data_IF_864089987217
#
_entry.id   IF_864089987217
#
_cell.length_a   1.000
_cell.length_b   1.000
_cell.length_c   1.000
_cell.angle_alpha   90.00
_cell.angle_beta   90.00
_cell.angle_gamma   90.00
#
_symmetry.space_group_name_H-M   'P 1'
#
loop_
_entity.id
_entity.type
_entity.pdbx_description
1 polymer ?
#
# COMPACT_ATOMS: atom_id res chain seq x y z
N UNK A 1 -25.78 4.87 14.65
CA UNK A 1 -27.30 4.61 13.66
C UNK A 1 -28.02 3.10 13.44
N UNK A 2 -28.49 2.75 13.66
CA UNK A 2 -28.52 1.42 13.29
C UNK A 2 -28.42 0.90 12.04
N UNK A 3 -28.27 -0.68 11.99
CA UNK A 3 -27.44 -1.38 10.88
C UNK A 3 -28.67 -1.18 9.63
N UNK A 4 -28.25 -0.53 7.93
CA UNK A 4 -29.35 -0.94 7.37
C UNK A 4 -29.89 0.02 6.86
N UNK A 5 -29.89 1.19 7.47
CA UNK A 5 -30.65 2.51 7.55
C UNK A 5 -29.92 3.31 6.23
N UNK A 6 -29.16 2.87 5.36
CA UNK A 6 -28.84 4.10 4.15
C UNK A 6 -27.98 4.85 5.23
N UNK A 7 -27.29 4.68 6.11
CA UNK A 7 -26.44 5.40 6.20
C UNK A 7 -24.95 6.26 5.75
N UNK A 8 -24.65 4.96 4.73
CA UNK A 8 -23.64 5.44 3.96
C UNK A 8 -24.03 6.49 2.74
N UNK A 9 -25.04 6.09 2.17
CA UNK A 9 -25.94 6.74 1.01
C UNK A 9 -26.23 8.21 1.55
N UNK A 10 -26.24 8.49 3.03
CA UNK A 10 -27.19 10.13 3.30
C UNK A 10 -25.35 10.55 3.45
N UNK A 11 -24.70 9.79 3.98
CA UNK A 11 -23.11 10.79 4.14
C UNK A 11 -22.84 10.56 3.32
N UNK A 12 -22.51 10.10 1.86
CA UNK A 12 -21.90 10.11 0.71
C UNK A 12 -22.88 11.62 0.17
N UNK A 13 -24.25 11.89 0.29
CA UNK A 13 -24.78 12.57 -0.71
C UNK A 13 -24.65 14.01 0.02
N UNK A 14 -24.62 13.88 1.76
CA UNK A 14 -24.18 15.30 2.15
C UNK A 14 -22.93 15.80 2.16
N UNK A 15 -21.94 14.61 2.09
CA UNK A 15 -20.34 15.51 1.74
C UNK A 15 -20.50 16.05 0.17
N UNK A 16 -21.19 15.37 -0.61
CA UNK A 16 -20.90 15.22 -2.47
C UNK A 16 -21.48 16.96 -2.35
N UNK A 17 -22.75 17.36 -1.71
CA UNK A 17 -23.50 18.51 -2.04
C UNK A 17 -22.74 19.38 -0.75
N UNK A 18 -21.97 19.00 -0.08
CA UNK A 18 -21.08 19.97 0.72
C UNK A 18 -19.70 20.48 -0.32
N UNK A 19 -19.16 19.51 -0.99
CA UNK A 19 -17.97 20.32 -2.08
C UNK A 19 -18.45 20.76 -2.95
N UNK A 20 -19.46 20.54 -3.47
CA UNK A 20 -20.16 21.15 -4.40
C UNK A 20 -20.31 22.75 -4.47
N UNK A 21 -20.94 22.62 -3.18
CA UNK A 21 -21.58 24.35 -2.39
C UNK A 21 -20.53 24.52 -2.23
N UNK A 22 -19.32 24.35 -1.21
CA UNK A 22 -17.95 25.18 -1.03
C UNK A 22 -17.08 25.03 -1.58
N UNK A 23 -16.71 24.74 -3.18
CA UNK A 23 -15.23 24.53 -3.66
C UNK A 23 -14.23 25.27 -2.71
N UNK A 24 -13.50 24.40 -2.18
CA UNK A 24 -12.12 24.91 -1.19
C UNK A 24 -12.14 24.57 0.25
N UNK A 25 -13.33 24.33 0.60
CA UNK A 25 -13.55 24.03 2.08
C UNK A 25 -13.04 22.64 2.01
N UNK A 26 -13.60 21.36 1.25
CA UNK A 26 -13.31 19.72 1.47
C UNK A 26 -12.58 20.13 -0.15
N UNK A 27 -11.31 19.60 0.08
CA UNK A 27 -10.46 18.97 -1.62
C UNK A 27 -10.44 17.60 -1.18
N UNK A 28 -9.91 16.94 -0.51
CA UNK A 28 -10.31 15.38 -0.54
C UNK A 28 -11.71 14.81 0.67
N UNK A 29 -12.03 13.91 0.11
CA UNK A 29 -13.05 13.09 0.91
C UNK A 29 -12.36 11.78 0.67
N UNK A 30 -12.27 11.08 2.05
CA UNK A 30 -11.52 9.38 2.17
C UNK A 30 -12.79 8.51 3.16
N UNK A 31 -12.79 7.46 2.63
CA UNK A 31 -14.27 6.67 3.34
C UNK A 31 -13.37 4.95 3.59
N UNK A 32 -13.12 5.06 5.07
CA UNK A 32 -12.07 3.83 5.23
C UNK A 32 -12.80 2.34 5.65
N UNK A 33 -12.73 1.48 5.06
CA UNK A 33 -13.53 0.33 5.77
C UNK A 33 -13.09 -0.62 5.84
N UNK A 34 -13.82 -1.94 6.12
CA UNK A 34 -13.30 -2.94 6.92
C UNK A 34 -12.66 -4.21 5.33
N UNK A 35 -13.61 -4.33 4.58
CA UNK A 35 -13.37 -5.41 3.86
C UNK A 35 -13.81 -4.86 2.25
N UNK A 36 -13.14 -5.92 1.32
CA UNK A 36 -13.01 -5.41 -0.08
C UNK A 36 -14.53 -5.17 -0.39
N UNK A 37 -15.25 -6.13 -0.04
CA UNK A 37 -16.79 -6.12 -0.43
C UNK A 37 -17.97 -4.72 0.11
N UNK A 38 -16.89 -4.17 1.29
CA UNK A 38 -17.76 -3.21 1.66
C UNK A 38 -17.32 -2.07 0.84
N UNK A 39 -15.89 -1.95 0.90
CA UNK A 39 -15.37 -1.02 -0.54
C UNK A 39 -16.30 -0.68 -1.65
N UNK A 40 -16.62 -1.88 -2.04
CA UNK A 40 -17.12 -2.34 -3.24
C UNK A 40 -18.95 -1.48 -3.40
N UNK A 41 -19.63 -1.70 -2.68
CA UNK A 41 -20.81 -1.04 -2.13
C UNK A 41 -20.66 0.06 -2.02
N UNK A 42 -19.88 0.69 -1.05
CA UNK A 42 -19.57 2.53 -0.88
C UNK A 42 -19.59 2.74 -2.25
N UNK A 43 -18.68 2.18 -3.45
CA UNK A 43 -18.38 2.91 -4.68
C UNK A 43 -19.68 2.15 -5.33
N UNK A 44 -20.47 1.42 -5.84
CA UNK A 44 -21.82 1.02 -5.77
C UNK A 44 -23.02 2.47 -5.80
N UNK A 45 -22.81 2.64 -4.95
CA UNK A 45 -23.91 3.63 -3.77
C UNK A 45 -23.40 5.15 -4.73
N UNK A 46 -22.12 5.03 -4.62
CA UNK A 46 -21.69 6.66 -5.18
C UNK A 46 -22.21 6.64 -6.70
N UNK A 47 -21.84 5.58 -7.49
CA UNK A 47 -22.59 5.41 -8.88
C UNK A 47 -23.96 6.23 -8.96
N UNK A 48 -24.93 5.39 -8.22
CA UNK A 48 -26.01 5.68 -7.42
C UNK A 48 -26.53 6.92 -7.75
N UNK A 49 -25.53 8.20 -7.09
CA UNK A 49 -25.40 9.62 -6.42
C UNK A 49 -24.98 10.37 -7.92
N UNK A 50 -24.48 9.55 -8.01
CA UNK A 50 -23.39 10.97 -9.73
C UNK A 50 -24.81 9.98 -10.45
N UNK A 51 -25.75 9.56 -10.86
CA UNK A 51 -26.34 8.94 -12.28
C UNK A 51 -27.83 10.05 -11.41
N UNK A 52 -27.56 10.36 -10.03
CA UNK A 52 -28.40 11.36 -9.41
C UNK A 52 -28.27 12.21 -10.08
N UNK A 53 -27.46 12.94 -9.87
CA UNK A 53 -26.87 13.95 -10.05
C UNK A 53 -27.12 14.60 -11.71
N UNK A 54 -26.41 13.14 -12.54
CA UNK A 54 -26.52 13.43 -13.57
C UNK A 54 -27.78 13.72 -14.16
N UNK A 55 -28.67 13.08 -13.39
CA UNK A 55 -30.68 13.32 -14.32
C UNK A 55 -30.50 14.85 -13.61
N UNK A 56 -30.53 15.29 -12.46
CA UNK A 56 -31.34 16.13 -11.84
C UNK A 56 -30.02 17.73 -12.49
N UNK A 57 -28.84 17.66 -12.49
CA UNK A 57 -28.45 19.01 -13.22
C UNK A 57 -28.50 18.95 -15.04
N UNK A 58 -28.62 17.76 -15.79
CA UNK A 58 -28.71 17.80 -16.60
C UNK A 58 -26.93 17.96 -17.75
N UNK A 59 -26.10 17.76 -16.55
CA UNK A 59 -24.61 17.80 -16.96
C UNK A 59 -24.07 16.41 -17.08
N UNK A 60 -22.73 16.02 -16.76
CA UNK A 60 -22.01 14.52 -17.08
C UNK A 60 -21.97 14.45 -15.58
N UNK A 61 -22.78 14.73 -14.64
CA UNK A 61 -22.75 14.08 -13.13
C UNK A 61 -21.98 14.40 -12.10
N UNK A 62 -21.57 14.41 -11.02
CA UNK A 62 -20.75 15.20 -10.31
C UNK A 62 -19.61 15.86 -10.75
N UNK A 63 -18.49 15.78 -11.45
CA UNK A 63 -17.70 16.38 -12.04
C UNK A 63 -16.73 15.92 -10.97
N UNK A 64 -16.63 14.52 -10.15
CA UNK A 64 -15.46 14.37 -8.81
C UNK A 64 -14.97 13.23 -9.78
N UNK A 65 -13.58 13.45 -9.62
CA UNK A 65 -13.34 12.22 -9.71
C UNK A 65 -13.40 11.12 -8.56
N UNK A 66 -13.65 9.68 -8.47
CA UNK A 66 -13.86 8.89 -6.73
C UNK A 66 -13.23 7.87 -7.51
N UNK A 67 -12.50 7.20 -6.34
CA UNK A 67 -11.37 5.88 -6.65
C UNK A 67 -11.29 4.97 -5.74
N UNK A 68 -11.91 3.30 -5.71
CA UNK A 68 -11.30 2.70 -4.70
C UNK A 68 -10.08 1.88 -4.99
N UNK A 69 -9.25 1.82 -4.03
CA UNK A 69 -8.12 1.27 -3.70
C UNK A 69 -8.33 -0.09 -2.51
N UNK A 70 -7.45 -1.04 -3.35
CA UNK A 70 -7.25 -2.63 -2.73
C UNK A 70 -5.90 -3.02 -2.99
N UNK A 71 -5.85 -4.20 -2.63
CA UNK A 71 -4.39 -4.90 -2.83
C UNK A 71 -3.94 -5.14 -4.21
N UNK A 72 -3.01 -5.52 -4.25
CA UNK A 72 -2.41 -5.68 -6.11
C UNK A 72 -3.09 -7.52 -6.41
N UNK A 73 -3.88 -8.25 -5.57
CA UNK A 73 -4.31 -9.44 -5.84
C UNK A 73 -5.46 -9.01 -6.77
N UNK A 74 -6.01 -7.96 -6.06
CA UNK A 74 -7.28 -7.68 -6.50
C UNK A 74 -6.91 -6.50 -7.75
N UNK A 75 -6.13 -5.90 -7.75
CA UNK A 75 -6.01 -4.99 -8.72
C UNK A 75 -4.51 -5.58 -10.47
N UNK A 76 -4.13 -6.28 -9.96
CA UNK A 76 -3.18 -7.19 -10.83
C UNK A 76 -3.81 -8.33 -12.33
N UNK A 77 -3.43 -7.44 -13.55
CA UNK A 77 -3.94 -7.78 -14.51
C UNK A 77 -2.97 -9.18 -15.40
N UNK A 78 -1.86 -8.81 -14.76
CA UNK A 78 -0.83 -9.73 -15.47
C UNK A 78 -1.19 -11.49 -14.98
N UNK A 79 -1.26 -12.37 -15.84
CA UNK A 79 -1.68 -13.47 -15.61
C UNK A 79 -0.67 -14.52 -14.58
N UNK A 80 0.50 -14.10 -14.87
CA UNK A 80 1.85 -15.02 -13.88
C UNK A 80 1.64 -14.57 -12.70
N UNK A 81 1.49 -13.73 -12.70
CA UNK A 81 1.65 -12.45 -11.28
C UNK A 81 0.00 -13.08 -10.82
N UNK A 82 -0.58 -12.83 -11.14
CA UNK A 82 -2.24 -13.33 -10.69
C UNK A 82 -2.39 -14.83 -9.97
N UNK A 83 -1.69 -15.93 -10.86
CA UNK A 83 -1.61 -17.24 -10.77
C UNK A 83 -1.10 -17.61 -9.29
N UNK A 84 -0.27 -16.40 -8.83
CA UNK A 84 0.54 -17.00 -7.41
C UNK A 84 -0.38 -16.97 -6.45
N UNK A 85 -1.73 -16.84 -6.49
CA UNK A 85 -2.93 -17.13 -5.56
C UNK A 85 -2.57 -15.92 -3.88
N UNK A 86 -1.81 -16.05 -3.27
CA UNK A 86 -1.87 -15.45 -2.23
C UNK A 86 -1.08 -13.99 -2.28
N UNK A 87 -1.36 -13.04 -0.98
CA UNK A 87 -1.63 -11.36 -1.25
C UNK A 87 -0.02 -11.61 -1.51
N UNK A 88 0.71 -11.76 -0.41
CA UNK A 88 2.43 -11.78 -0.13
C UNK A 88 3.25 -12.91 -1.37
N UNK A 89 2.78 -13.66 -1.97
CA UNK A 89 3.45 -13.98 -3.17
C UNK A 89 3.09 -13.32 -4.42
N UNK A 90 1.57 -12.78 -4.73
CA UNK A 90 1.52 -11.67 -5.57
C UNK A 90 2.32 -10.77 -5.86
N UNK A 91 2.82 -10.12 -4.06
CA UNK A 91 3.76 -9.11 -4.00
C UNK A 91 5.32 -9.57 -4.49
N UNK A 92 5.52 -10.37 -4.38
CA UNK A 92 6.59 -11.45 -4.79
C UNK A 92 6.55 -11.12 -6.14
N UNK A 93 5.79 -12.06 -6.65
CA UNK A 93 6.23 -11.96 -8.16
C UNK A 93 5.75 -10.65 -8.54
N UNK A 94 4.55 -9.74 -8.60
CA UNK A 94 4.37 -8.05 -9.02
C UNK A 94 6.51 -7.75 -8.97
N UNK A 95 7.02 -7.79 -7.57
CA UNK A 95 8.66 -7.48 -7.41
C UNK A 95 9.33 -7.70 -8.66
N UNK A 96 9.13 -9.20 -8.28
CA UNK A 96 10.34 -9.50 -9.49
C UNK A 96 10.30 -8.53 -10.82
N UNK A 97 8.77 -8.33 -11.20
CA UNK A 97 9.08 -8.07 -12.72
C UNK A 97 9.07 -6.51 -12.57
N UNK A 98 9.28 -5.75 -11.37
CA UNK A 98 8.71 -4.17 -11.75
C UNK A 98 10.05 -3.45 -10.60
N UNK A 99 10.77 -4.13 -10.10
CA UNK A 99 11.93 -3.30 -9.46
C UNK A 99 13.22 -3.41 -10.79
N UNK A 100 13.63 -2.45 -9.92
CA UNK A 100 14.41 -1.62 -10.67
C UNK A 100 15.44 -1.61 -11.34
N UNK A 101 16.34 -2.92 -11.20
CA UNK A 101 17.10 -3.59 -11.63
C UNK A 101 16.91 -4.59 -12.50
N UNK A 102 16.18 -5.04 -12.50
CA UNK A 102 15.49 -5.94 -13.42
C UNK A 102 14.72 -5.03 -14.85
N UNK A 103 14.09 -3.59 -14.69
CA UNK A 103 13.90 -2.96 -15.44
C UNK A 103 15.26 -2.49 -16.04
N UNK A 104 16.78 -1.96 -15.67
CA UNK A 104 17.60 -1.67 -15.78
C UNK A 104 18.29 -3.05 -16.10
N UNK A 105 18.58 -4.50 -16.43
CA UNK A 105 18.71 -4.87 -17.16
C UNK A 105 17.79 -5.32 -18.51
N UNK A 106 16.93 -5.53 -17.47
CA UNK A 106 15.81 -5.30 -19.23
C UNK A 106 15.88 -4.22 -20.39
N UNK A 107 16.42 -3.06 -20.13
CA UNK A 107 17.15 -2.83 -21.06
C UNK A 107 18.60 -2.65 -21.81
N UNK A 108 18.77 -3.20 -20.95
CA UNK A 108 20.59 -3.75 -21.79
C UNK A 108 20.14 -5.35 -22.62
N UNK A 109 19.63 -5.71 -21.82
CA UNK A 109 19.23 -7.71 -21.96
C UNK A 109 17.60 -7.59 -22.45
N UNK A 110 16.93 -7.59 -23.07
CA UNK A 110 15.27 -8.05 -23.81
C UNK A 110 15.02 -9.14 -23.69
N UNK A 111 16.30 -9.86 -22.64
CA UNK A 111 15.28 -11.79 -22.78
C UNK A 111 14.80 -11.65 -21.26
N UNK A 112 15.74 -10.26 -20.44
CA UNK A 112 14.71 -10.65 -19.24
C UNK A 112 13.43 -10.11 -18.81
N UNK A 113 12.37 -11.20 -18.47
CA UNK A 113 11.18 -10.97 -18.42
C UNK A 113 10.72 -9.33 -17.24
N UNK A 114 10.02 -8.54 -17.69
CA UNK A 114 9.64 -7.34 -17.31
C UNK A 114 8.22 -7.06 -17.25
N UNK A 115 7.33 -6.33 -16.69
CA UNK A 115 5.93 -6.16 -16.55
C UNK A 115 5.49 -5.21 -17.81
N UNK A 116 5.20 -5.21 -18.87
CA UNK A 116 4.85 -4.12 -19.79
C UNK A 116 3.61 -3.09 -19.06
N UNK A 117 3.04 -4.03 -18.73
CA UNK A 117 1.70 -3.03 -18.25
C UNK A 117 2.14 -1.92 -17.05
N UNK A 118 3.50 -1.89 -16.52
CA UNK A 118 4.09 -1.18 -15.53
C UNK A 118 5.02 -0.22 -16.84
N UNK A 119 5.59 -0.64 -17.56
CA UNK A 119 6.48 0.04 -18.32
C UNK A 119 5.58 0.80 -19.24
N UNK A 120 4.25 0.58 -19.75
CA UNK A 120 3.78 1.04 -20.51
C UNK A 120 3.07 2.54 -19.51
N UNK A 121 2.78 2.79 -18.19
CA UNK A 121 2.49 2.74 -17.47
C UNK A 121 3.45 4.29 -17.25
N UNK A 122 4.60 3.88 -16.65
CA UNK A 122 5.56 4.75 -16.23
C UNK A 122 5.96 5.49 -17.64
N UNK A 123 5.66 5.13 -18.69
CA UNK A 123 6.15 5.76 -19.89
C UNK A 123 4.93 6.93 -20.48
N UNK A 124 3.96 6.86 -20.45
CA UNK A 124 3.08 7.39 -20.96
C UNK A 124 1.52 7.95 -19.86
N UNK A 125 1.44 6.64 -18.62
CA UNK A 125 0.35 6.73 -18.12
C UNK A 125 0.35 7.87 -16.75
N UNK A 126 1.20 8.44 -17.10
CA UNK A 126 1.71 9.91 -15.53
C UNK A 126 1.34 11.40 -16.66
N UNK A 127 1.36 11.29 -17.77
CA UNK A 127 0.69 12.56 -18.43
C UNK A 127 -0.87 12.83 -18.57
N UNK A 128 -1.25 11.19 -18.16
CA UNK A 128 -2.84 11.12 -18.58
C UNK A 128 -3.43 10.93 -17.43
N UNK A 129 -3.88 12.05 -16.87
CA UNK A 129 -4.73 11.52 -15.56
C UNK A 129 -6.17 10.62 -15.86
N UNK A 130 -6.88 10.22 -15.13
CA UNK A 130 -7.60 10.05 -15.23
C UNK A 130 -9.20 10.81 -15.13
N UNK A 131 -10.01 10.77 -16.31
CA UNK A 131 -10.90 11.60 -16.86
C UNK A 131 -11.52 11.57 -14.80
N UNK A 132 -12.60 12.63 -14.49
CA UNK A 132 -13.92 13.02 -13.61
C UNK A 132 -14.89 11.85 -14.17
N UNK A 133 -15.10 10.73 -12.64
CA UNK A 133 -15.74 9.57 -12.68
C UNK A 133 -15.59 8.79 -11.76
N UNK A 134 -16.04 8.03 -11.78
CA UNK A 134 -16.22 7.03 -10.31
C UNK A 134 -15.44 5.36 -10.69
N UNK A 135 -14.84 5.30 -9.89
CA UNK A 135 -13.89 3.88 -10.49
C UNK A 135 -13.91 3.04 -9.98
N UNK A 136 -14.10 2.04 -9.82
CA UNK A 136 -14.71 0.48 -9.07
C UNK A 136 -13.46 -0.68 -9.19
N UNK A 137 -13.44 -1.09 -8.29
CA UNK A 137 -12.28 -2.05 -8.56
C UNK A 137 -12.10 -3.44 -9.42
N UNK A 138 -13.51 -4.38 -9.29
CA UNK A 138 -13.61 -4.97 -10.06
C UNK A 138 -15.63 -5.38 -10.38
N UNK A 139 -15.64 -5.63 -11.54
CA UNK A 139 -16.78 -6.45 -11.79
C UNK A 139 -17.13 -7.20 -11.55
N UNK A 140 -18.02 -7.98 -10.55
CA UNK A 140 -18.53 -9.45 -10.50
C UNK A 140 -19.56 -9.61 -10.80
N UNK A 141 -20.23 -8.56 -11.67
CA UNK A 141 -21.63 -8.80 -12.10
C UNK A 141 -21.22 -9.48 -13.95
N UNK A 142 -21.77 -10.59 -13.69
CA UNK A 142 -22.01 -11.41 -15.05
C UNK A 142 -23.36 -11.01 -15.45
N UNK A 143 -24.33 -10.00 -15.19
CA UNK A 143 -25.20 -10.02 -15.32
C UNK A 143 -25.72 -8.42 -15.68
N UNK A 144 -26.51 -8.24 -16.67
CA UNK A 144 -26.69 -6.67 -17.60
C UNK A 144 -25.63 -5.89 -18.28
N UNK A 145 -25.22 -6.56 -19.20
CA UNK A 145 -24.64 -5.93 -20.23
C UNK A 145 -25.69 -4.80 -21.28
N UNK A 146 -24.92 -4.15 -20.88
CA UNK A 146 -25.33 -2.41 -22.22
C UNK A 146 -24.65 -1.08 -21.87
N UNK A 147 -24.30 -0.84 -20.36
CA UNK A 147 -23.81 0.30 -19.98
C UNK A 147 -22.65 0.32 -18.89
N UNK A 148 -22.09 -0.90 -18.24
CA UNK A 148 -21.43 -1.10 -17.23
C UNK A 148 -19.99 -0.65 -17.85
N UNK A 149 -18.96 -0.72 -19.14
CA UNK A 149 -17.58 -0.69 -19.27
C UNK A 149 -16.80 0.47 -19.07
N UNK A 150 -17.37 1.35 -18.70
CA UNK A 150 -16.91 2.72 -18.80
C UNK A 150 -15.69 3.19 -17.28
N UNK A 151 -16.07 2.14 -16.61
CA UNK A 151 -15.64 3.00 -14.96
C UNK A 151 -14.89 2.05 -14.24
N UNK A 152 -14.49 1.03 -14.78
CA UNK A 152 -13.63 -0.06 -14.13
C UNK A 152 -11.76 -0.30 -14.14
N UNK A 153 -11.21 -0.06 -12.97
CA UNK A 153 -9.67 0.38 -13.38
C UNK A 153 -9.18 -0.76 -14.49
N UNK A 154 -9.30 -2.14 -13.57
CA UNK A 154 -9.21 -3.35 -14.82
C UNK A 154 -9.19 -3.38 -16.20
N UNK A 155 -10.45 -2.90 -16.41
CA UNK A 155 -10.91 -2.61 -17.68
C UNK A 155 -10.14 -1.54 -18.95
N UNK A 156 -10.02 -0.23 -18.33
CA UNK A 156 -9.24 0.71 -18.34
C UNK A 156 -8.05 0.27 -18.29
N UNK A 157 -7.46 -0.56 -17.66
CA UNK A 157 -5.81 -0.91 -17.89
C UNK A 157 -5.84 -1.94 -18.65
N UNK A 158 -6.94 -2.84 -19.16
CA UNK A 158 -6.83 -3.62 -20.04
C UNK A 158 -6.48 -2.68 -21.59
N UNK A 159 -7.49 -2.09 -21.32
CA UNK A 159 -7.61 -0.90 -22.74
C UNK A 159 -6.29 -0.57 -23.65
N UNK A 160 -5.86 0.29 -22.57
CA UNK A 160 -4.61 0.67 -22.53
C UNK A 160 -3.04 0.41 -22.31
N UNK A 161 -3.19 -0.64 -21.72
CA UNK A 161 -2.36 -1.30 -21.39
C UNK A 161 -1.51 -0.87 -20.40
N UNK A 162 -2.12 -0.06 -19.40
CA UNK A 162 -1.88 0.63 -18.35
C UNK A 162 -1.45 -0.49 -16.87
N UNK A 163 -0.87 -0.89 -16.28
CA UNK A 163 -1.11 -1.22 -14.57
C UNK A 163 -2.09 -0.68 -13.89
N UNK A 164 -3.56 -1.31 -13.77
CA UNK A 164 -4.42 -0.83 -12.80
C UNK A 164 -3.81 -0.40 -11.27
N UNK A 165 -3.28 -0.85 -10.48
CA UNK A 165 -2.68 -0.72 -9.68
C UNK A 165 -1.77 0.41 -9.15
N UNK A 166 -0.96 0.51 -10.27
CA UNK A 166 0.13 1.99 -10.31
C UNK A 166 -1.11 3.03 -10.35
N UNK A 167 -1.77 2.51 -11.56
CA UNK A 167 -3.16 3.97 -12.07
C UNK A 167 -3.50 4.27 -10.87
N UNK A 168 -4.09 3.35 -10.11
CA UNK A 168 -4.91 3.50 -8.82
C UNK A 168 -4.77 4.66 -7.94
N UNK A 169 -2.99 4.08 -7.53
CA UNK A 169 -2.13 5.15 -6.58
C UNK A 169 -1.82 6.47 -7.18
N UNK A 170 -1.61 6.57 -8.46
CA UNK A 170 -1.21 7.78 -9.49
C UNK A 170 -2.81 8.83 -8.63
N UNK A 171 -3.73 7.95 -9.32
CA UNK A 171 -4.95 8.67 -9.17
C UNK A 171 -5.17 9.40 -7.97
N UNK A 172 -4.73 8.41 -6.80
CA UNK A 172 -5.12 9.37 -5.30
C UNK A 172 -4.71 10.93 -5.49
N UNK A 173 -3.61 11.46 -6.08
CA UNK A 173 -3.55 13.09 -6.17
C UNK A 173 -4.12 13.93 -6.77
N UNK A 174 -4.80 13.33 -7.66
CA UNK A 174 -6.01 13.87 -8.26
C UNK A 174 -7.50 13.42 -8.16
N UNK A 175 -7.41 12.55 -7.42
CA UNK A 175 -9.30 12.31 -7.06
C UNK A 175 -9.52 12.54 -5.54
N UNK A 176 -11.16 13.44 -5.51
CA UNK A 176 -11.62 13.97 -4.68
C UNK A 176 -12.14 13.25 -3.74
N UNK A 177 -12.78 11.92 -4.15
CA UNK A 177 -13.33 11.09 -3.27
C UNK A 177 -12.02 9.60 -3.14
N UNK A 178 -11.96 9.41 -2.37
CA UNK A 178 -10.89 7.94 -2.48
C UNK A 178 -11.70 7.00 -0.93
N UNK A 179 -11.78 5.95 -1.43
CA UNK A 179 -12.41 4.91 -0.77
C UNK A 179 -11.50 3.39 -0.35
N UNK A 180 -10.94 3.16 0.77
CA UNK A 180 -9.79 1.94 0.92
C UNK A 180 -9.79 1.77 2.10
N UNK A 181 -8.77 0.39 2.40
CA UNK A 181 -9.20 0.02 3.78
C UNK A 181 -8.55 1.02 4.73
N UNK A 182 -8.97 0.76 6.51
CA UNK A 182 -8.39 1.52 7.24
C UNK A 182 -6.80 0.96 7.42
N UNK A 183 -6.33 -0.22 6.94
CA UNK A 183 -4.73 -0.49 7.33
C UNK A 183 -3.82 0.37 6.67
N UNK A 184 -4.73 1.21 5.27
CA UNK A 184 -4.10 1.83 4.43
C UNK A 184 -3.31 3.12 5.17
N UNK A 185 -4.41 3.97 6.37
CA UNK A 185 -3.83 5.00 6.83
C UNK A 185 -3.13 4.70 8.49
N UNK A 186 -3.58 3.33 8.99
CA UNK A 186 -3.01 2.72 10.10
C UNK A 186 -1.67 2.21 10.26
N UNK A 187 -1.07 1.45 9.35
CA UNK A 187 0.19 0.86 9.07
C UNK A 187 0.96 2.23 8.96
N UNK A 188 1.98 2.62 9.53
CA UNK A 188 2.74 3.74 9.58
C UNK A 188 3.41 3.77 8.72
N UNK A 189 4.35 2.63 8.34
CA UNK A 189 4.82 2.53 6.57
C UNK A 189 3.97 2.60 5.52
N UNK A 190 2.44 2.63 5.22
CA UNK A 190 2.23 2.98 4.03
C UNK A 190 0.95 4.17 4.25
N UNK A 191 0.81 5.07 5.52
CA UNK A 191 0.31 6.05 5.82
C UNK A 191 1.46 7.09 5.70
N UNK A 192 3.02 6.99 5.79
CA UNK A 192 3.48 8.09 5.31
C UNK A 192 3.90 8.08 3.78
N UNK A 193 3.70 6.78 3.07
CA UNK A 193 2.91 7.54 1.41
C UNK A 193 1.79 8.54 1.39
N UNK A 194 1.01 7.54 2.04
CA UNK A 194 -0.32 8.56 1.46
C UNK A 194 -0.56 9.90 2.29
N UNK A 195 -0.40 9.92 3.54
CA UNK A 195 -0.38 10.80 4.68
C UNK A 195 0.39 12.36 4.10
N UNK A 196 1.55 11.79 3.25
CA UNK A 196 2.22 13.30 2.64
C UNK A 196 1.28 13.43 1.30
N UNK A 197 0.64 12.92 1.18
CA UNK A 197 0.15 13.35 -0.02
C UNK A 197 -1.13 13.65 -0.01
N UNK A 198 -1.54 14.09 0.96
CA UNK A 198 -3.34 14.97 1.49
C UNK A 198 -3.46 15.74 1.98
N UNK A 199 -3.98 16.68 1.44
CA UNK A 199 -4.19 18.21 1.97
C UNK A 199 -4.86 18.04 3.32
N UNK A 200 -4.20 19.87 3.76
CA UNK A 200 -4.66 19.68 5.72
C UNK A 200 -6.69 19.71 5.79
N UNK A 201 -6.82 19.87 4.44
CA UNK A 201 -8.66 20.28 4.28
C UNK A 201 -9.04 18.88 4.15
N UNK A 202 -8.90 18.10 4.13
CA UNK A 202 -9.96 16.77 3.98
C UNK A 202 -10.78 16.43 5.18
N UNK A 203 -11.29 15.54 4.86
CA UNK A 203 -12.19 14.65 5.68
C UNK A 203 -12.17 13.16 5.26
N UNK A 204 -11.74 12.25 7.04
CA UNK A 204 -11.66 11.18 6.45
C UNK A 204 -13.27 10.43 7.65
N UNK A 205 -13.62 9.50 7.25
CA UNK A 205 -14.80 8.77 7.68
C UNK A 205 -13.96 7.29 7.79
N UNK A 206 -14.19 7.06 9.13
CA UNK A 206 -14.20 5.35 9.75
C UNK A 206 -15.49 5.00 9.82
N UNK A 207 -15.49 4.27 9.18
CA UNK A 207 -16.66 2.99 9.01
C UNK A 207 -16.68 2.07 9.43
N UNK A 208 -17.75 1.27 10.45
CA UNK A 208 -16.95 0.24 11.31
C UNK A 208 -16.23 0.29 12.61
N UNK A 209 -15.84 1.70 13.28
CA UNK A 209 -15.00 2.15 13.38
C UNK A 209 -14.56 1.44 14.97
N UNK A 210 -15.33 0.59 15.83
CA UNK A 210 -15.51 -0.11 16.67
C UNK A 210 -14.71 -1.18 16.70
N UNK A 211 -13.95 -1.90 15.31
CA UNK A 211 -12.90 -2.22 15.15
C UNK A 211 -11.55 -2.30 15.26
N UNK A 212 -11.25 -0.61 15.54
CA UNK A 212 -9.71 0.39 15.06
C UNK A 212 -8.81 -0.47 16.14
N UNK A 213 -9.54 -0.74 17.78
CA UNK A 213 -8.44 -0.87 18.54
C UNK A 213 -8.01 -2.71 18.24
N UNK A 214 -8.54 -3.15 18.31
CA UNK A 214 -8.45 -4.81 17.50
C UNK A 214 -7.49 -4.88 16.59
N UNK A 215 -7.45 -3.87 15.46
CA UNK A 215 -6.64 -3.76 14.51
C UNK A 215 -5.05 -3.46 14.78
N UNK A 216 -5.14 -2.72 15.97
CA UNK A 216 -3.28 -2.33 16.71
C UNK A 216 -3.37 -4.40 17.30
N UNK A 217 -4.38 -5.12 17.94
CA UNK A 217 -3.49 -5.63 18.55
C UNK A 217 -3.42 -7.11 17.45
N UNK A 218 -4.25 -7.34 16.15
CA UNK A 218 -3.97 -8.09 15.10
C UNK A 218 -2.38 -7.82 14.16
N UNK A 219 -1.82 -6.57 14.70
CA UNK A 219 -0.90 -6.18 14.65
C UNK A 219 0.11 -6.34 14.74
N UNK A 220 0.14 -6.62 16.52
CA UNK A 220 0.60 -7.43 17.51
C UNK A 220 0.53 -8.62 16.99
N UNK A 221 -0.19 -9.43 17.14
CA UNK A 221 -0.45 -11.02 16.76
C UNK A 221 -0.26 -11.51 15.45
N UNK A 222 -0.33 -10.16 14.28
CA UNK A 222 0.44 -11.38 13.07
C UNK A 222 1.99 -10.52 12.75
N UNK A 223 2.69 -9.90 13.82
CA UNK A 223 3.99 -10.07 13.88
C UNK A 223 4.64 -11.22 14.83
N UNK A 224 3.66 -12.24 15.14
CA UNK A 224 4.49 -12.91 15.85
C UNK A 224 4.00 -14.36 15.16
N UNK A 225 3.01 -14.36 14.30
CA UNK A 225 2.71 -15.18 13.55
C UNK A 225 4.11 -15.27 11.96
N UNK A 226 4.78 -14.21 11.59
CA UNK A 226 5.48 -13.40 11.19
C UNK A 226 6.54 -13.84 11.02
N UNK A 227 6.79 -13.50 12.85
CA UNK A 227 8.42 -14.37 13.29
C UNK A 227 8.41 -16.01 12.86
N UNK A 228 7.44 -16.65 13.51
CA UNK A 228 7.03 -17.95 13.00
C UNK A 228 7.43 -18.25 11.29
N UNK A 229 6.57 -17.86 10.66
CA UNK A 229 6.86 -17.88 9.03
C UNK A 229 8.15 -17.32 8.93
N UNK A 230 8.59 -16.62 9.57
CA UNK A 230 10.30 -16.18 9.34
C UNK A 230 11.31 -17.26 9.61
N UNK A 231 10.93 -17.99 10.64
CA UNK A 231 11.49 -18.96 11.35
C UNK A 231 11.47 -20.18 10.45
N UNK A 232 10.21 -20.52 9.65
CA UNK A 232 10.28 -21.88 8.54
C UNK A 232 10.92 -21.16 7.19
N UNK A 233 10.87 -19.92 7.04
CA UNK A 233 11.70 -19.93 6.24
C UNK A 233 13.31 -19.47 5.92
N UNK A 234 13.66 -19.17 6.78
CA UNK A 234 14.81 -19.46 7.28
C UNK A 234 15.33 -20.46 7.75
N UNK A 235 14.87 -21.55 7.97
CA UNK A 235 15.05 -23.22 7.70
C UNK A 235 15.39 -23.81 6.55
N UNK A 236 14.32 -22.96 5.70
CA UNK A 236 14.27 -22.97 4.52
C UNK A 236 14.96 -22.23 3.44
N UNK A 237 15.66 -21.17 3.59
CA UNK A 237 16.64 -20.13 3.04
C UNK A 237 18.21 -20.66 3.16
N UNK A 238 18.42 -21.65 4.34
CA UNK A 238 19.82 -22.24 4.87
C UNK A 238 19.96 -23.34 3.60
N UNK A 239 19.33 -23.93 2.78
CA UNK A 239 19.10 -24.75 1.56
C UNK A 239 19.50 -24.22 0.57
N UNK A 240 18.82 -22.90 0.32
CA UNK A 240 18.98 -22.23 -1.14
C UNK A 240 20.27 -21.21 -0.61
N UNK A 241 21.46 -21.53 -0.53
CA UNK A 241 22.63 -20.11 -0.25
C UNK A 241 23.44 -19.84 -1.53
N UNK A 242 22.66 -19.96 -2.78
CA UNK A 242 23.69 -19.16 -4.05
C UNK A 242 22.18 -19.04 -4.90
N UNK A 243 22.06 -17.63 -4.59
CA UNK A 243 21.31 -15.69 -5.50
C UNK A 243 20.86 -14.97 -4.16
N UNK A 244 21.45 -14.32 -4.37
CA UNK A 244 21.12 -12.29 -4.16
C UNK A 244 22.00 -11.88 -3.18
N UNK A 245 22.60 -11.01 -3.64
CA UNK A 245 22.81 -9.67 -3.31
C UNK A 245 22.81 -8.68 -4.45
N UNK A 246 21.65 -7.75 -5.22
CA UNK A 246 21.76 -6.69 -4.61
C UNK A 246 20.33 -5.84 -5.32
N UNK A 247 19.70 -5.35 -4.51
CA UNK A 247 18.57 -4.66 -4.85
C UNK A 247 17.84 -3.60 -3.11
N UNK A 248 18.52 -2.60 -3.29
CA UNK A 248 17.96 -1.53 -3.10
C UNK A 248 17.42 -0.77 -3.87
N UNK A 249 16.32 -0.82 -4.52
CA UNK A 249 15.59 0.87 -4.87
C UNK A 249 14.13 0.28 -5.26
N UNK A 250 13.21 0.77 -5.00
CA UNK A 250 11.93 0.65 -4.48
C UNK A 250 10.71 -0.31 -3.54
N UNK A 251 11.68 0.01 -2.11
CA UNK A 251 10.65 -0.28 -1.04
C UNK A 251 10.66 0.73 -0.80
N UNK A 252 9.49 1.48 -0.05
CA UNK A 252 9.25 2.29 0.87
C UNK A 252 10.10 4.08 0.48
N UNK A 253 9.39 4.94 1.08
CA UNK A 253 9.55 6.13 0.69
C UNK A 253 11.25 6.12 1.40
N UNK A 254 12.00 6.73 0.65
CA UNK A 254 13.48 7.29 0.90
C UNK A 254 13.10 8.24 2.15
N UNK A 255 13.78 8.21 2.98
CA UNK A 255 13.90 8.52 4.15
C UNK A 255 14.38 10.38 3.95
N UNK A 256 14.00 11.01 3.75
CA UNK A 256 14.45 13.12 3.46
C UNK A 256 16.38 12.44 3.61
N UNK A 257 17.24 13.44 2.51
CA UNK A 257 18.17 12.86 2.06
C UNK A 257 18.88 13.40 2.88
N UNK A 258 18.29 14.49 4.40
CA UNK A 258 18.97 14.94 5.60
C UNK A 258 19.00 13.87 6.33
N UNK A 259 18.36 12.44 6.65
CA UNK A 259 18.26 11.60 7.34
C UNK A 259 19.96 10.32 6.95
N UNK A 260 19.70 10.52 5.22
CA UNK A 260 21.26 9.63 4.88
C UNK A 260 22.56 10.26 4.82
N UNK A 261 22.41 11.17 5.38
CA UNK A 261 23.60 12.46 5.77
C UNK A 261 24.15 12.03 7.00
N UNK A 262 22.93 12.03 8.05
CA UNK A 262 22.92 12.13 9.86
C UNK A 262 22.94 10.59 10.02
N UNK A 263 22.24 9.76 9.55
CA UNK A 263 21.92 8.74 10.27
C UNK A 263 22.91 6.97 9.77
N UNK A 264 23.93 7.29 9.45
CA UNK A 264 25.00 6.31 8.78
C UNK A 264 25.80 6.77 9.91
N UNK A 265 26.41 6.00 10.88
CA UNK A 265 27.61 6.40 11.48
C UNK A 265 28.94 5.72 10.48
N UNK A 266 29.76 6.68 10.53
CA UNK A 266 31.00 6.58 9.73
C UNK A 266 31.75 4.37 9.39
N UNK A 267 31.44 4.41 10.64
CA UNK A 267 31.74 2.91 10.97
C UNK A 267 30.56 1.99 9.98
N UNK A 268 29.47 2.23 9.29
CA UNK A 268 28.95 1.29 8.54
C UNK A 268 28.75 1.86 7.13
N UNK A 269 29.50 2.73 6.71
CA UNK A 269 29.67 3.09 5.53
C UNK A 269 30.17 1.95 4.33
N UNK A 270 31.03 0.94 4.68
CA UNK A 270 31.33 -0.07 3.78
C UNK A 270 30.45 -1.26 3.81
N UNK A 271 30.30 -2.02 3.14
CA UNK A 271 29.83 -3.14 3.19
C UNK A 271 30.32 -4.36 4.07
N UNK A 272 31.56 -4.44 4.33
CA UNK A 272 32.35 -5.24 5.14
C UNK A 272 31.90 -5.04 6.44
N UNK A 273 31.92 -3.50 6.90
CA UNK A 273 31.78 -2.77 8.18
C UNK A 273 30.30 -2.85 8.96
N UNK A 274 29.63 -2.89 7.54
CA UNK A 274 28.09 -3.60 8.12
C UNK A 274 27.78 -5.04 8.32
N UNK A 275 28.45 -5.70 7.41
CA UNK A 275 28.18 -7.51 7.41
C UNK A 275 28.84 -7.72 8.83
N UNK A 276 30.25 -6.98 9.66
CA UNK A 276 30.95 -7.26 10.78
C UNK A 276 29.88 -6.75 11.62
N UNK A 277 29.29 -5.79 11.76
CA UNK A 277 28.57 -5.13 12.81
C UNK A 277 27.44 -6.24 12.72
N UNK A 278 26.27 -6.69 11.72
CA UNK A 278 25.19 -7.34 11.74
C UNK A 278 25.64 -8.99 12.56
N UNK A 279 27.12 -9.38 11.68
CA UNK A 279 27.71 -10.98 12.67
C UNK A 279 27.52 -10.42 14.36
N UNK A 280 28.36 -9.17 14.58
CA UNK A 280 28.40 -9.09 15.81
C UNK A 280 27.43 -8.86 16.73
N UNK A 281 26.43 -8.31 15.99
CA UNK A 281 25.12 -7.88 16.38
C UNK A 281 24.43 -9.87 16.61
N UNK A 282 24.02 -10.34 15.32
CA UNK A 282 23.85 -11.81 15.86
C UNK A 282 24.25 -12.57 16.78
N UNK A 283 25.65 -12.43 17.10
CA UNK A 283 26.01 -13.20 18.22
C UNK A 283 26.11 -12.34 19.41
N UNK A 284 26.23 -11.17 19.28
CA UNK A 284 25.07 -10.91 21.13
C UNK A 284 23.63 -11.20 21.26
N UNK A 285 22.47 -11.36 19.77
CA UNK A 285 21.50 -11.86 20.41
C UNK A 285 21.35 -13.23 20.69
N UNK A 286 22.30 -14.46 20.26
CA UNK A 286 22.23 -15.32 20.51
C UNK A 286 22.88 -15.90 21.97
N UNK A 287 23.93 -14.65 22.36
CA UNK A 287 24.75 -15.49 23.70
C UNK A 287 23.41 -14.76 24.39
N UNK A 288 22.70 -13.79 24.44
CA UNK A 288 21.10 -13.60 25.13
C UNK A 288 20.05 -14.32 24.87
N UNK A 289 19.90 -15.58 23.95
CA UNK A 289 18.92 -16.26 23.68
C UNK A 289 19.17 -17.53 24.46
N UNK A 290 20.65 -17.72 24.80
CA UNK A 290 21.18 -19.07 25.64
C UNK A 290 20.94 -19.14 27.02
N UNK A 291 20.30 -17.56 27.51
CA UNK A 291 19.97 -17.72 28.95
C UNK A 291 18.92 -18.29 29.08
N UNK A 292 19.68 -19.67 30.00
CA UNK A 292 18.41 -20.65 30.96
C UNK A 292 17.06 -20.14 32.01
N UNK A 293 17.21 -18.92 32.52
CA UNK A 293 16.34 -18.18 32.74
C UNK A 293 15.95 -17.10 32.31
N UNK A 294 14.13 -17.16 32.72
CA UNK A 294 13.82 -16.14 32.36
C UNK A 294 13.61 -14.69 32.28
N UNK A 295 14.29 -14.23 31.16
CA UNK A 295 14.64 -12.78 31.60
C UNK A 295 13.76 -11.34 31.46
N UNK A 296 12.98 -10.27 31.99
CA UNK A 296 12.18 -9.79 32.15
C UNK A 296 13.26 -8.00 31.14
N UNK A 297 13.66 -7.49 30.04
CA UNK A 297 14.20 -6.28 30.16
C UNK A 297 13.27 -5.23 29.57
N UNK A 298 13.74 -3.90 29.53
CA UNK A 298 13.00 -2.88 28.69
C UNK A 298 13.86 -2.26 27.70
N UNK A 299 13.22 -2.30 26.97
CA UNK A 299 13.93 -1.78 25.41
C UNK A 299 15.50 -0.91 25.83
N UNK A 300 15.11 -0.37 26.39
CA UNK A 300 16.15 0.94 27.13
C UNK A 300 17.24 0.09 27.40
N UNK A 301 16.84 -0.81 28.47
CA UNK A 301 18.16 -1.14 29.03
C UNK A 301 18.86 -2.77 27.81
N UNK A 302 17.85 -2.99 27.63
CA UNK A 302 18.66 -4.01 25.94
C UNK A 302 19.20 -3.02 25.35
N UNK A 303 19.54 -1.89 24.63
CA UNK A 303 19.84 -0.98 23.78
C UNK A 303 21.13 -0.40 24.69
N UNK A 304 21.51 -0.50 25.99
CA UNK A 304 22.43 0.12 27.10
C UNK A 304 23.52 -1.20 26.69
N UNK A 305 22.89 -2.36 26.97
CA UNK A 305 23.72 -3.69 27.04
C UNK A 305 24.53 -3.95 26.02
N UNK A 306 23.76 -3.69 24.61
CA UNK A 306 24.45 -4.11 23.24
C UNK A 306 25.38 -2.86 23.50
N UNK A 307 24.82 -1.66 23.51
CA UNK A 307 26.26 -0.40 23.65
C UNK A 307 27.34 -0.84 24.36
N UNK A 308 27.02 -1.39 25.44
CA UNK A 308 28.22 -1.96 26.61
C UNK A 308 29.18 -3.34 26.32
N UNK A 309 27.89 -4.16 25.36
CA UNK A 309 28.99 -5.49 24.69
C UNK A 309 29.21 -5.10 23.29
N UNK A 310 28.56 -4.52 22.74
CA UNK A 310 28.75 -4.70 21.07
C UNK A 310 29.32 -3.41 20.61
N UNK A 311 29.53 -2.72 21.63
CA UNK A 311 29.68 -0.86 21.21
C UNK A 311 28.96 -0.29 20.01
N UNK A 312 27.29 -0.96 19.80
CA UNK A 312 26.85 -0.38 18.88
C UNK A 312 25.95 0.65 19.51
N UNK A 313 26.46 1.88 18.93
CA UNK A 313 25.66 3.01 19.00
C UNK A 313 23.84 3.20 18.66
N UNK A 314 23.07 3.81 19.21
CA UNK A 314 22.02 3.81 19.15
C UNK A 314 21.03 4.64 18.04
N UNK A 315 22.08 5.10 17.44
CA UNK A 315 21.80 5.78 16.42
C UNK A 315 21.27 5.07 15.07
N UNK A 316 22.20 3.64 14.54
CA UNK A 316 21.97 3.19 14.26
C UNK A 316 20.53 1.85 13.79
N UNK A 317 20.01 2.40 15.33
CA UNK A 317 18.58 1.63 15.83
C UNK A 317 17.43 2.58 15.94
N UNK A 318 17.58 3.72 15.96
CA UNK A 318 16.47 4.39 15.82
C UNK A 318 16.06 5.22 14.41
#
# INVERSE_FOLDING_TARGET
>A
MPSGTGKTVSLLSLIVAYMKARPGAIEKFIYCSRTVPEIEKVVEELKVLHKYYATETNEDGCGLLAIALSSRKNLCIERDVRRAGDGAAVDAACFRLTASFVRKKHASDASTPSCKFYEEFDLHGREQPLSCGIYNLVCHTFQLQIFRLKNDLKAYGRKHGYCPYFLARYSIMHANIIVYSYFYLLDPKIANLVSRDLPKNSVIVFDEAHNIDRVKDVKQHNAERLKEEYQRLVEGLRQAQVAKETDQVLANPILPDEILREAVPGSLRSADSFLAFLRRFLEYVKLRLRIAHVVHETPVAFLRDCLEKVCVDRRPLQ
#
